data_IF_125572670722
#
_entry.id   IF_125572670722
#
_cell.length_a   1.000
_cell.length_b   1.000
_cell.length_c   1.000
_cell.angle_alpha   90.00
_cell.angle_beta   90.00
_cell.angle_gamma   90.00
#
_symmetry.space_group_name_H-M   'P 1'
#
loop_
_entity.id
_entity.type
_entity.pdbx_description
1 polymer ?
#
# COMPACT_ATOMS: atom_id res chain seq x y z
N UNK A 1 -3.00 14.86 -56.59
CA UNK A 1 -3.02 15.29 -55.01
C UNK A 1 -4.33 14.61 -54.01
N UNK A 2 -3.40 13.59 -53.75
CA UNK A 2 -3.63 11.95 -52.76
C UNK A 2 -2.63 11.57 -52.17
N UNK A 3 -1.75 12.33 -51.34
CA UNK A 3 -0.53 11.89 -50.99
C UNK A 3 -0.51 12.26 -49.42
N UNK A 4 -1.24 13.35 -49.10
CA UNK A 4 -1.36 14.03 -47.76
C UNK A 4 -1.82 13.11 -46.64
N UNK A 5 -3.21 12.52 -46.57
CA UNK A 5 -4.22 11.84 -45.73
C UNK A 5 -3.03 10.57 -45.03
N UNK A 6 -2.49 9.95 -45.52
CA UNK A 6 -1.75 8.95 -44.68
C UNK A 6 -1.09 9.01 -43.55
N UNK A 7 -0.19 10.27 -43.44
CA UNK A 7 0.46 10.77 -42.40
C UNK A 7 0.26 11.36 -41.27
N UNK A 8 -1.10 12.16 -41.64
CA UNK A 8 -2.45 12.30 -40.14
C UNK A 8 -3.10 10.68 -39.06
N UNK A 9 -2.96 9.99 -39.40
CA UNK A 9 -3.17 8.53 -39.04
C UNK A 9 -2.42 8.10 -38.34
N UNK A 10 -1.20 8.20 -38.32
CA UNK A 10 -0.54 7.42 -37.54
C UNK A 10 0.96 8.42 -36.35
N UNK A 11 -0.46 9.61 -36.29
CA UNK A 11 0.35 10.11 -35.12
C UNK A 11 -0.99 9.99 -33.86
N UNK A 12 -1.50 9.40 -33.99
CA UNK A 12 -2.77 9.20 -33.05
C UNK A 12 -3.18 7.90 -32.28
N UNK A 13 -1.60 7.27 -32.07
CA UNK A 13 -1.79 6.07 -31.23
C UNK A 13 -1.30 7.07 -29.87
N UNK A 14 -1.69 7.89 -29.36
CA UNK A 14 -1.55 8.50 -28.12
C UNK A 14 -1.49 6.65 -27.39
N UNK A 15 -1.06 6.39 -26.84
CA UNK A 15 -1.10 5.47 -25.73
C UNK A 15 -2.58 5.30 -24.83
N UNK A 16 -2.72 3.52 -25.37
CA UNK A 16 -3.48 2.72 -24.86
C UNK A 16 -2.75 2.68 -23.34
N UNK A 17 -2.58 3.70 -22.35
CA UNK A 17 -2.54 3.93 -21.22
C UNK A 17 -3.31 2.49 -20.50
N UNK A 18 -2.89 1.16 -20.50
CA UNK A 18 -3.47 0.06 -19.67
C UNK A 18 -3.94 0.27 -18.34
N UNK A 19 -5.39 1.54 -18.35
CA UNK A 19 -5.57 1.74 -16.86
C UNK A 19 -6.13 1.09 -16.36
N UNK A 20 -5.12 0.11 -15.61
CA UNK A 20 -5.92 -0.98 -14.78
C UNK A 20 -6.24 -0.14 -13.28
N UNK A 21 -7.62 -0.45 -12.97
CA UNK A 21 -7.74 0.26 -11.55
C UNK A 21 -6.88 -0.80 -10.69
N UNK A 22 -6.30 0.76 -9.92
CA UNK A 22 -5.66 0.46 -8.95
C UNK A 22 -6.94 0.00 -7.31
N UNK A 23 -6.29 -1.96 -7.13
CA UNK A 23 -7.38 -1.78 -5.99
C UNK A 23 -7.02 -1.32 -4.62
N UNK A 24 -7.79 -0.58 -4.21
CA UNK A 24 -7.24 -0.28 -2.47
C UNK A 24 -7.68 -1.45 -1.83
N UNK A 25 -7.37 -1.39 -0.83
CA UNK A 25 -6.98 -2.55 0.71
C UNK A 25 -7.56 -1.60 2.13
N UNK A 26 -8.75 -2.26 3.01
CA UNK A 26 -9.29 -2.01 4.02
C UNK A 26 -8.20 -1.58 5.10
N UNK A 27 -7.97 -0.34 5.26
CA UNK A 27 -6.83 0.00 6.38
C UNK A 27 -7.84 0.48 7.52
N UNK A 28 -7.39 0.05 8.74
CA UNK A 28 -7.12 0.92 10.06
C UNK A 28 -5.97 1.60 10.03
N UNK A 29 -6.34 2.93 11.50
CA UNK A 29 -5.92 3.43 11.98
C UNK A 29 -6.20 3.49 13.51
N UNK A 30 -5.05 3.28 14.12
CA UNK A 30 -6.41 3.27 15.61
C UNK A 30 -4.94 4.16 16.33
N UNK A 31 -5.39 5.24 17.33
CA UNK A 31 -4.39 6.22 18.17
C UNK A 31 -5.47 6.52 19.41
N UNK A 32 -5.06 6.50 20.67
CA UNK A 32 -6.05 6.43 21.56
C UNK A 32 -4.81 7.84 22.29
N UNK A 33 -6.04 9.02 22.64
CA UNK A 33 -6.60 10.09 23.33
C UNK A 33 -7.19 10.20 24.22
N UNK A 34 -7.11 9.44 25.29
CA UNK A 34 -8.04 9.84 26.64
C UNK A 34 -9.46 8.45 26.75
N UNK A 35 -9.10 7.51 26.27
CA UNK A 35 -9.66 6.03 26.23
C UNK A 35 -11.29 6.51 25.41
N UNK A 36 -11.08 7.15 25.11
CA UNK A 36 -12.59 7.07 23.79
C UNK A 36 -12.15 6.56 22.22
N UNK A 37 -13.17 6.29 21.77
CA UNK A 37 -13.28 5.37 20.61
C UNK A 37 -12.33 5.49 19.72
N UNK A 38 -10.85 4.85 19.47
CA UNK A 38 -9.78 5.55 18.89
C UNK A 38 -9.03 5.10 17.75
N UNK A 39 -10.65 4.45 17.21
CA UNK A 39 -10.18 3.96 15.55
C UNK A 39 -11.19 4.33 14.42
N UNK A 40 -10.34 4.29 13.84
CA UNK A 40 -11.07 4.38 11.78
C UNK A 40 -10.34 3.87 11.18
N UNK A 41 -11.44 3.35 9.76
CA UNK A 41 -11.63 2.04 8.99
C UNK A 41 -11.74 2.69 7.48
N UNK A 42 -11.19 2.84 6.80
CA UNK A 42 -11.45 3.24 5.03
C UNK A 42 -10.50 2.14 3.77
N UNK A 43 -11.23 2.20 2.69
CA UNK A 43 -10.04 1.65 1.62
C UNK A 43 -9.15 2.73 1.20
N UNK A 44 -7.97 2.66 2.46
CA UNK A 44 -7.48 3.93 2.11
C UNK A 44 -5.89 3.42 1.86
N UNK A 45 -5.31 2.71 1.87
CA UNK A 45 -4.48 1.87 1.42
C UNK A 45 -4.22 0.90 0.03
N UNK A 46 -2.91 0.90 -0.63
CA UNK A 46 -2.64 0.06 -1.87
C UNK A 46 -1.16 -0.94 -1.77
N UNK A 47 -1.30 -1.89 -2.40
CA UNK A 47 -0.15 -2.74 -2.12
C UNK A 47 0.20 -2.90 -3.43
N UNK A 48 1.68 -3.25 -3.71
CA UNK A 48 2.19 -3.70 -4.59
C UNK A 48 3.67 -4.66 -4.52
N UNK A 49 3.46 -5.35 -5.40
CA UNK A 49 5.01 -6.47 -5.67
C UNK A 49 5.63 -5.97 -6.99
N UNK A 50 6.79 -5.49 -6.84
CA UNK A 50 7.52 -4.93 -7.74
C UNK A 50 8.23 -6.54 -8.65
N UNK A 51 7.92 -7.44 -9.45
CA UNK A 51 8.55 -8.73 -9.58
C UNK A 51 9.92 -8.24 -9.75
N UNK A 52 10.56 -7.17 -10.35
CA UNK A 52 11.63 -7.10 -11.11
C UNK A 52 12.78 -6.50 -10.05
N UNK A 53 12.24 -6.60 -9.08
CA UNK A 53 12.97 -5.58 -7.76
C UNK A 53 12.81 -6.44 -6.94
N UNK A 54 11.76 -7.72 -6.91
CA UNK A 54 11.61 -8.50 -5.63
C UNK A 54 10.89 -7.80 -4.35
N UNK A 55 10.35 -6.42 -4.58
CA UNK A 55 9.95 -5.83 -3.61
C UNK A 55 8.76 -5.14 -3.29
N UNK A 56 8.25 -5.75 -2.04
CA UNK A 56 6.72 -5.14 -1.69
C UNK A 56 6.93 -3.55 -1.45
N UNK A 57 5.52 -2.95 -1.79
CA UNK A 57 5.36 -1.58 -1.14
C UNK A 57 3.63 -1.58 -0.76
N UNK A 58 3.55 -0.75 0.15
CA UNK A 58 2.79 -0.19 0.96
C UNK A 58 2.42 2.20 0.49
N UNK A 59 1.49 2.02 0.29
CA UNK A 59 1.12 3.48 0.26
C UNK A 59 -0.21 3.39 1.38
N UNK A 60 -0.29 4.34 2.37
CA UNK A 60 -1.30 4.69 2.84
C UNK A 60 -1.83 5.77 2.21
N UNK A 61 -2.98 6.96 2.37
CA UNK A 61 -3.50 7.73 2.16
C UNK A 61 -4.07 8.66 3.14
N UNK A 62 -3.98 9.05 3.84
CA UNK A 62 -4.46 9.90 5.31
C UNK A 62 -5.57 10.70 5.07
N UNK A 63 -5.31 11.09 3.92
CA UNK A 63 -6.90 12.17 3.34
C UNK A 63 -8.14 11.15 3.16
N UNK A 64 -8.47 9.86 2.87
CA UNK A 64 -9.38 9.04 3.12
C UNK A 64 -9.58 8.67 4.14
N UNK A 65 -9.26 9.21 5.07
CA UNK A 65 -9.91 8.81 6.30
C UNK A 65 -10.76 10.15 6.97
N UNK A 66 -11.97 9.59 7.65
CA UNK A 66 -12.62 10.47 7.53
C UNK A 66 -12.95 11.48 8.94
N UNK A 67 -12.62 12.91 9.03
CA UNK A 67 -12.13 13.68 10.26
C UNK A 67 -13.70 13.90 10.56
N UNK A 68 -13.92 13.46 11.86
CA UNK A 68 -15.32 13.66 12.65
C UNK A 68 -14.79 15.21 12.89
N UNK A 69 -16.12 15.97 12.42
CA UNK A 69 -16.32 17.23 12.81
C UNK A 69 -16.47 17.48 15.02
N UNK A 70 -15.99 16.46 15.34
CA UNK A 70 -15.76 16.50 16.93
C UNK A 70 -14.91 15.46 17.76
N UNK A 71 -14.13 14.97 16.63
CA UNK A 71 -13.18 13.57 16.84
C UNK A 71 -11.81 13.44 17.34
N UNK A 72 -11.70 12.48 17.99
CA UNK A 72 -10.27 12.66 18.59
C UNK A 72 -9.31 12.21 17.25
N UNK A 73 -9.73 12.12 16.48
CA UNK A 73 -8.66 11.92 15.09
C UNK A 73 -8.11 13.15 14.43
N UNK A 74 -8.54 14.49 15.04
CA UNK A 74 -8.01 15.56 14.60
C UNK A 74 -6.79 16.08 14.12
N UNK A 75 -6.35 14.76 14.32
CA UNK A 75 -4.44 14.83 14.54
C UNK A 75 -4.12 14.50 12.97
N UNK A 76 -5.40 13.66 12.25
CA UNK A 76 -5.24 13.05 10.85
C UNK A 76 -4.74 14.24 9.62
N UNK A 77 -5.71 15.90 10.28
CA UNK A 77 -5.63 16.48 9.29
C UNK A 77 -4.04 17.53 9.47
N UNK A 78 -2.87 17.11 9.99
CA UNK A 78 -2.04 17.24 9.95
C UNK A 78 -1.36 15.82 9.20
N UNK A 79 -1.82 14.95 8.47
CA UNK A 79 -1.13 14.32 7.83
C UNK A 79 -2.43 14.18 6.86
N UNK A 80 -3.16 14.92 6.36
CA UNK A 80 -4.08 14.77 5.23
C UNK A 80 -3.23 14.95 4.03
N UNK A 81 -2.26 15.89 4.20
CA UNK A 81 -1.65 16.11 2.67
C UNK A 81 -0.45 14.75 2.49
N UNK A 82 -0.41 14.42 3.48
CA UNK A 82 0.85 13.54 3.10
C UNK A 82 0.64 11.80 3.39
N UNK A 83 1.43 10.53 3.11
CA UNK A 83 1.08 9.68 2.77
C UNK A 83 2.36 8.61 3.48
N UNK A 84 2.03 7.81 4.00
CA UNK A 84 2.40 6.92 4.46
C UNK A 84 3.30 6.03 3.51
N UNK A 85 4.45 5.82 3.22
CA UNK A 85 5.18 4.58 2.39
C UNK A 85 5.55 3.57 3.17
N UNK A 86 5.43 2.28 2.90
CA UNK A 86 6.76 1.05 3.24
C UNK A 86 6.76 0.34 2.08
N UNK A 87 8.02 0.14 2.35
CA UNK A 87 9.15 -0.46 1.71
C UNK A 87 9.91 -2.05 1.82
N UNK A 88 9.79 -3.37 1.73
CA UNK A 88 10.39 -4.46 1.75
C UNK A 88 10.95 -4.91 0.48
N UNK A 89 11.94 -5.63 0.27
CA UNK A 89 12.59 -7.18 -0.13
C UNK A 89 11.89 -8.15 0.63
N UNK A 90 11.26 -8.73 -0.66
CA UNK A 90 9.90 -10.07 -0.46
C UNK A 90 10.44 -10.89 -1.62
N UNK A 91 11.03 -11.83 -1.29
CA UNK A 91 11.26 -13.39 -2.36
C UNK A 91 10.24 -13.52 -3.26
N UNK A 92 10.27 -13.94 -4.58
CA UNK A 92 8.85 -14.40 -5.26
C UNK A 92 8.30 -15.60 -4.72
N UNK A 93 9.55 -16.85 -4.07
CA UNK A 93 8.78 -17.96 -3.62
C UNK A 93 8.51 -17.97 -2.36
N UNK A 94 7.88 -16.47 -1.67
CA UNK A 94 6.70 -16.61 -0.85
C UNK A 94 5.50 -16.26 -0.95
N UNK A 95 5.04 -15.76 -2.71
CA UNK A 95 4.07 -16.72 -3.14
C UNK A 95 3.60 -17.85 -3.83
N UNK A 96 4.83 -18.62 -3.55
CA UNK A 96 4.60 -20.05 -3.85
C UNK A 96 4.07 -21.37 -2.59
N UNK A 97 3.50 -22.10 -2.75
CA UNK A 97 3.55 -23.75 -1.88
C UNK A 97 2.95 -23.07 -0.57
N UNK A 98 1.76 -21.96 -0.51
CA UNK A 98 0.84 -22.19 0.52
C UNK A 98 0.01 -23.31 1.31
N UNK A 99 0.88 -24.57 1.82
CA UNK A 99 0.31 -25.77 2.24
C UNK A 99 -0.22 -25.56 3.29
N UNK A 100 -1.32 -26.48 3.06
CA UNK A 100 -1.97 -27.32 4.62
C UNK A 100 -3.22 -26.48 5.24
N UNK A 101 -3.23 -25.19 4.88
CA UNK A 101 -4.23 -23.74 5.46
C UNK A 101 -4.10 -22.39 4.43
N UNK A 102 -3.96 -22.93 3.55
CA UNK A 102 -3.56 -21.72 2.30
C UNK A 102 -3.13 -20.01 2.94
N UNK A 103 -2.25 -20.37 4.38
CA UNK A 103 -1.70 -19.04 4.49
C UNK A 103 -0.43 -19.35 4.98
N UNK A 104 0.47 -18.19 4.98
CA UNK A 104 2.29 -17.72 5.60
C UNK A 104 2.30 -16.41 5.99
N UNK A 105 2.76 -16.96 7.00
CA UNK A 105 3.48 -15.78 7.86
C UNK A 105 4.95 -15.64 7.49
N UNK A 106 5.15 -14.07 6.85
CA UNK A 106 6.58 -13.48 7.02
C UNK A 106 7.51 -12.94 7.39
N UNK A 107 7.96 -12.21 8.08
CA UNK A 107 8.60 -11.28 8.74
C UNK A 107 9.37 -10.49 7.74
N UNK A 108 9.07 -9.72 7.05
CA UNK A 108 9.79 -8.19 6.33
C UNK A 108 10.24 -7.49 7.00
N UNK A 109 12.02 -6.95 6.59
CA UNK A 109 12.41 -5.77 7.53
C UNK A 109 12.65 -4.94 6.29
N UNK A 110 11.74 -4.08 6.47
CA UNK A 110 12.08 -3.00 5.13
C UNK A 110 11.95 -1.66 5.87
N UNK A 111 11.63 -0.63 5.27
CA UNK A 111 11.91 1.17 5.75
C UNK A 111 10.32 1.44 5.87
N UNK A 112 9.95 2.78 6.41
CA UNK A 112 8.43 3.48 6.51
C UNK A 112 9.15 4.96 6.01
N UNK A 113 8.46 5.91 5.23
CA UNK A 113 8.63 6.56 4.68
C UNK A 113 7.03 7.48 5.55
N UNK A 114 7.42 8.97 6.09
CA UNK A 114 6.62 9.69 6.50
C UNK A 114 6.85 10.59 7.16
N UNK A 115 6.40 11.96 6.62
CA UNK A 115 7.04 13.35 6.65
C UNK A 115 8.20 13.97 6.14
N UNK A 116 8.67 12.85 5.23
CA UNK A 116 9.84 13.16 4.11
C UNK A 116 10.98 12.81 5.53
N UNK A 117 10.75 11.32 6.20
CA UNK A 117 11.86 11.09 6.97
C UNK A 117 11.45 9.06 6.88
N UNK A 118 12.56 8.53 6.37
CA UNK A 118 13.11 6.89 6.41
C UNK A 118 13.20 6.29 7.92
N UNK A 119 12.36 5.38 7.84
CA UNK A 119 12.98 4.28 9.43
C UNK A 119 13.17 3.03 9.20
N UNK A 120 14.23 2.35 9.36
CA UNK A 120 13.76 1.19 9.44
C UNK A 120 12.77 0.33 10.39
N UNK A 121 12.00 -0.50 9.76
CA UNK A 121 10.92 -1.54 10.82
C UNK A 121 11.11 -2.38 10.21
N UNK A 122 11.06 -3.36 11.10
CA UNK A 122 9.96 -4.95 10.87
C UNK A 122 8.68 -5.44 10.89
N UNK A 123 8.23 -5.95 10.48
CA UNK A 123 6.62 -6.23 9.85
C UNK A 123 6.37 -7.55 10.09
N UNK A 124 5.22 -8.24 10.63
CA UNK A 124 4.79 -9.46 10.22
C UNK A 124 3.66 -9.79 9.49
N UNK A 125 3.44 -10.02 8.44
CA UNK A 125 3.26 -10.21 7.28
C UNK A 125 1.98 -11.20 7.18
N UNK A 126 1.17 -11.71 7.02
CA UNK A 126 0.37 -12.67 6.95
C UNK A 126 0.01 -12.53 5.39
N UNK A 127 0.25 -13.57 4.89
CA UNK A 127 -0.18 -13.64 3.30
C UNK A 127 -1.04 -15.46 3.22
N UNK A 128 -2.24 -14.88 2.65
CA UNK A 128 -3.36 -15.76 2.43
C UNK A 128 -3.98 -16.16 1.49
N UNK A 129 -4.09 -17.06 0.59
CA UNK A 129 -4.34 -17.43 -0.81
C UNK A 129 -6.31 -17.30 -1.03
N UNK A 130 -6.90 -16.95 -1.66
CA UNK A 130 -8.28 -16.81 -2.25
C UNK A 130 -8.84 -18.39 -2.59
N UNK A 131 -9.95 -19.23 -1.79
CA UNK A 131 -9.88 -20.52 -2.02
C UNK A 131 -10.28 -20.47 -3.56
N UNK A 132 -10.41 -19.78 -4.69
CA UNK A 132 -10.96 -19.73 -5.97
C UNK A 132 -9.60 -20.17 -6.19
N UNK A 133 -8.12 -19.70 -5.92
CA UNK A 133 -7.17 -19.65 -6.73
C UNK A 133 -6.70 -21.20 -7.40
N UNK A 134 -6.89 -21.91 -5.89
CA UNK A 134 -6.12 -23.38 -6.58
C UNK A 134 -7.02 -23.96 -7.88
N UNK A 135 -7.81 -23.68 -8.57
CA UNK A 135 -8.40 -24.14 -9.90
C UNK A 135 -6.93 -23.24 -10.92
N UNK A 136 -5.97 -22.12 -11.15
CA UNK A 136 -5.83 -21.22 -12.00
C UNK A 136 -4.25 -21.43 -11.74
N UNK A 137 -3.69 -22.63 -10.83
CA UNK A 137 -2.34 -22.72 -10.82
C UNK A 137 -1.58 -23.57 -12.36
N UNK A 138 -2.69 -24.00 -13.04
CA UNK A 138 -2.37 -24.78 -14.13
C UNK A 138 -1.30 -24.03 -15.24
N UNK A 139 -1.56 -22.49 -15.11
CA UNK A 139 -0.97 -21.73 -15.94
C UNK A 139 0.43 -20.86 -15.11
N UNK A 140 1.50 -21.07 -15.65
CA UNK A 140 2.49 -20.38 -15.02
C UNK A 140 2.69 -18.65 -14.75
N UNK A 141 1.91 -17.93 -14.82
CA UNK A 141 1.88 -16.86 -14.21
C UNK A 141 0.76 -16.63 -13.04
N UNK A 142 2.06 -15.92 -12.07
CA UNK A 142 1.61 -15.29 -10.77
C UNK A 142 1.01 -14.74 -10.96
N UNK A 143 -0.54 -14.72 -10.50
CA UNK A 143 -1.28 -14.16 -9.88
C UNK A 143 -1.67 -13.38 -8.81
N UNK A 144 -0.94 -12.19 -8.75
CA UNK A 144 -0.83 -11.77 -7.15
C UNK A 144 -2.45 -11.50 -6.99
N UNK A 145 -3.36 -11.15 -7.66
CA UNK A 145 -4.57 -10.49 -7.11
C UNK A 145 -5.26 -11.64 -6.94
N UNK A 146 -4.96 -13.03 -6.85
CA UNK A 146 -5.44 -14.38 -5.56
C UNK A 146 -5.04 -14.47 -3.84
N UNK A 147 -3.93 -13.39 -4.06
CA UNK A 147 -3.37 -13.66 -2.92
C UNK A 147 -3.77 -11.88 -1.62
N UNK A 148 -4.08 -12.06 -0.40
CA UNK A 148 -4.12 -11.19 0.11
C UNK A 148 -3.71 -11.43 1.52
N UNK A 149 -3.22 -10.28 1.67
CA UNK A 149 -2.68 -10.25 3.38
C UNK A 149 -3.09 -9.19 4.86
N UNK A 150 -2.75 -9.54 5.45
CA UNK A 150 -2.68 -8.90 6.52
C UNK A 150 -1.37 -8.32 7.70
N UNK A 151 -1.65 -7.20 7.93
CA UNK A 151 -0.20 -6.62 8.81
C UNK A 151 -0.59 -5.01 9.40
N UNK A 152 0.30 -5.57 10.37
CA UNK A 152 0.44 -3.61 11.28
C UNK A 152 1.83 -3.15 11.27
N UNK A 153 1.55 -1.77 11.17
CA UNK A 153 2.43 -1.45 11.22
C UNK A 153 2.48 -0.20 13.00
N UNK A 154 3.08 -0.11 13.18
CA UNK A 154 3.73 0.64 14.90
C UNK A 154 4.21 2.17 14.37
N UNK A 155 3.27 3.20 14.39
CA UNK A 155 4.52 4.33 13.97
C UNK A 155 4.65 5.35 15.43
N UNK A 156 5.98 5.72 15.59
CA UNK A 156 6.04 6.53 16.69
C UNK A 156 6.38 8.09 16.15
N UNK A 157 5.38 9.10 16.81
CA UNK A 157 5.18 10.15 15.83
C UNK A 157 6.41 11.17 16.37
N UNK A 158 6.90 10.62 17.23
CA UNK A 158 8.31 11.21 18.03
C UNK A 158 9.44 10.82 16.29
N UNK A 159 9.83 9.67 16.04
CA UNK A 159 10.46 9.36 14.66
C UNK A 159 10.57 10.15 13.42
N UNK A 160 9.40 10.41 13.38
CA UNK A 160 8.67 11.08 12.31
C UNK A 160 9.08 12.78 12.11
N UNK A 161 9.12 13.39 13.43
CA UNK A 161 8.55 14.60 13.80
C UNK A 161 7.17 15.11 13.46
N UNK A 162 6.45 14.35 13.80
CA UNK A 162 4.65 14.43 13.47
C UNK A 162 4.68 15.41 15.21
N UNK A 163 5.19 15.06 16.24
CA UNK A 163 4.59 15.35 17.66
C UNK A 163 5.27 17.20 17.11
N UNK A 164 5.58 17.22 16.37
CA UNK A 164 6.08 19.00 16.24
C UNK A 164 4.69 19.57 15.39
N UNK A 165 3.89 18.98 14.70
CA UNK A 165 2.76 19.42 14.05
C UNK A 165 2.30 19.92 15.41
N UNK A 166 0.97 20.76 14.62
CA UNK A 166 -0.29 21.71 15.37
C UNK A 166 -0.55 20.94 16.40
N UNK A 167 -1.26 19.43 15.96
CA UNK A 167 -1.88 18.61 16.91
C UNK A 167 -0.98 18.08 18.02
N UNK A 168 0.01 18.14 18.21
CA UNK A 168 0.70 17.55 18.85
C UNK A 168 1.14 16.72 19.48
N UNK A 169 0.68 15.43 18.69
CA UNK A 169 0.66 13.83 18.54
C UNK A 169 2.16 13.08 19.34
N UNK A 170 1.56 12.64 20.52
CA UNK A 170 2.62 11.77 20.97
C UNK A 170 2.31 10.33 20.90
N UNK A 171 1.21 9.90 21.14
CA UNK A 171 0.74 8.29 21.00
C UNK A 171 0.67 7.99 19.50
N UNK A 172 1.47 6.44 20.06
CA UNK A 172 1.94 5.88 19.19
C UNK A 172 0.72 5.65 17.84
N UNK A 173 0.78 5.38 16.43
CA UNK A 173 -0.17 5.35 15.72
C UNK A 173 -0.24 3.81 15.27
N UNK A 174 -1.07 3.27 15.62
CA UNK A 174 -0.96 1.83 14.87
C UNK A 174 -2.23 2.08 13.68
N UNK A 175 -1.38 1.08 12.41
CA UNK A 175 -1.88 1.35 11.27
C UNK A 175 -1.93 -0.44 10.99
N UNK A 176 -3.12 -0.91 10.14
CA UNK A 176 -3.24 -2.16 10.20
C UNK A 176 -4.31 -1.98 8.42
N UNK A 177 -3.60 -3.36 7.68
CA UNK A 177 -4.29 -3.36 6.47
C UNK A 177 -4.86 -4.84 7.26
N UNK A 178 -6.20 -5.30 6.58
CA UNK A 178 -6.66 -6.01 6.97
C UNK A 178 -7.31 -6.43 5.08
N UNK A 179 -7.15 -7.76 5.26
CA UNK A 179 -7.56 -8.62 3.68
C UNK A 179 -7.15 -7.54 2.48
N UNK A 180 -6.05 -6.96 2.72
CA UNK A 180 -5.77 -6.14 1.64
C UNK A 180 -5.20 -7.09 0.03
N UNK A 181 -5.48 -6.53 -0.97
CA UNK A 181 -5.08 -6.89 -1.94
C UNK A 181 -4.16 -6.47 -2.59
N UNK A 182 -2.84 -7.17 -3.22
CA UNK A 182 -1.74 -7.01 -3.51
C UNK A 182 -1.76 -6.45 -5.31
N UNK A 183 -1.30 -5.68 -5.91
CA UNK A 183 -1.42 -5.34 -7.02
C UNK A 183 -0.30 -5.61 -7.96
N UNK A 184 -0.22 -6.39 -8.91
CA UNK A 184 0.95 -6.39 -9.62
C UNK A 184 1.66 -4.88 -9.94
N UNK A 185 2.56 -4.39 -9.50
CA UNK A 185 3.33 -3.29 -9.89
C UNK A 185 3.67 -3.46 -11.59
N UNK A 186 2.97 -2.19 -12.03
CA UNK A 186 2.70 -2.09 -13.65
C UNK A 186 3.43 -0.75 -13.72
N UNK A 187 4.19 -0.45 -15.05
CA UNK A 187 5.10 0.92 -15.03
C UNK A 187 4.26 2.44 -14.75
N UNK A 188 2.73 2.72 -14.86
CA UNK A 188 1.99 3.12 -14.55
C UNK A 188 1.58 3.79 -13.37
N UNK A 189 1.89 2.67 -12.87
CA UNK A 189 2.05 2.80 -10.97
C UNK A 189 2.76 3.01 -10.10
N UNK A 190 3.92 3.15 -11.01
CA UNK A 190 5.32 3.69 -10.36
C UNK A 190 5.15 4.90 -9.75
N UNK A 191 4.52 6.01 -10.30
CA UNK A 191 4.48 7.01 -10.00
C UNK A 191 3.87 7.59 -8.33
N UNK A 192 2.54 6.40 -8.49
CA UNK A 192 1.92 6.21 -6.97
C UNK A 192 2.52 6.41 -6.21
N UNK A 193 3.80 5.54 -5.84
CA UNK A 193 5.12 4.93 -5.00
C UNK A 193 5.87 5.93 -4.81
N UNK A 194 6.18 6.68 -5.77
CA UNK A 194 6.86 8.34 -5.28
C UNK A 194 8.27 8.40 -5.08
N UNK A 195 8.76 8.53 -3.73
CA UNK A 195 10.12 8.27 -2.83
C UNK A 195 10.58 7.08 -2.83
N UNK A 196 9.37 6.19 -2.73
CA UNK A 196 9.84 4.55 -2.44
C UNK A 196 10.19 3.80 -3.21
N UNK A 197 9.66 4.15 -4.65
CA UNK A 197 10.81 3.53 -6.01
C UNK A 197 11.62 3.60 -6.20
N UNK A 198 12.39 4.97 -5.92
CA UNK A 198 13.84 5.60 -6.58
C UNK A 198 14.81 5.71 -5.17
N UNK A 199 14.28 5.14 -4.01
CA UNK A 199 15.26 5.08 -3.05
C UNK A 199 15.35 3.32 -3.03
#
# INVERSE_FOLDING_TARGET
MKKIIFQTILAFAPFLLFSQENISSPTFIQTCIKNHQCYSISNSSYLFYDETKSSFYLKVDFSKFEIGIDSIDDWLKDLEETSLLFKAPMDPSHFSGLANHNHKTIKLNGQVFLNGIWHNQSVELNLYMTENGLLNQNNNQNNFDLYKVNFILNILPKEFNIHKKPHHLKKSIVIGVTLGRINQLKPGMIPFLGEAYNH
#
